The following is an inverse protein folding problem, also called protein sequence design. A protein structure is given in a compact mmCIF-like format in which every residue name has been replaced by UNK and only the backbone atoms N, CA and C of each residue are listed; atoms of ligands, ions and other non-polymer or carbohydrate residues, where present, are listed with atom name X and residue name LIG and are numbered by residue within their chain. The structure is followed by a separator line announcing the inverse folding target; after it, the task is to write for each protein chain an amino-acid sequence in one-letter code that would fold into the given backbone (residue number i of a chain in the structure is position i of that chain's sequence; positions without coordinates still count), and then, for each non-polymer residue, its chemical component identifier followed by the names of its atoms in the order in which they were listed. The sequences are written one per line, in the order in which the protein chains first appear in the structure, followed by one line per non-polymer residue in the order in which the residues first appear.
data_IF_348708828912
#
_entry.id   IF_348708828912
#
_cell.length_a   1.000
_cell.length_b   1.000
_cell.length_c   1.000
_cell.angle_alpha   90.00
_cell.angle_beta   90.00
_cell.angle_gamma   90.00
#
_symmetry.space_group_name_H-M   'P 1'
#
loop_
_entity.id
_entity.type
_entity.pdbx_description
1 polymer ?
#
# COMPACT_ATOMS: atom_id res chain seq x y z
N UNK A 1 3.54 45.56 29.69
CA UNK A 1 4.20 45.56 28.43
C UNK A 1 5.49 45.93 28.16
N UNK A 2 6.31 45.19 27.46
CA UNK A 2 6.62 44.75 26.03
C UNK A 2 6.85 43.43 25.95
N UNK A 3 5.90 42.17 25.34
CA UNK A 3 6.44 41.69 24.96
C UNK A 3 7.13 41.53 23.60
N UNK A 4 7.89 40.56 23.68
CA UNK A 4 8.11 39.86 21.91
C UNK A 4 9.19 39.01 21.95
N UNK A 5 8.71 37.69 22.51
CA UNK A 5 9.87 36.70 22.51
C UNK A 5 9.06 36.02 21.49
N UNK A 6 9.96 36.43 19.70
CA UNK A 6 9.30 36.09 18.83
C UNK A 6 10.20 34.35 18.55
N UNK A 7 9.15 33.66 19.27
CA UNK A 7 9.24 32.41 19.02
C UNK A 7 9.66 32.15 17.17
N UNK A 8 11.52 31.64 17.14
CA UNK A 8 11.53 30.41 16.13
C UNK A 8 10.71 29.54 16.16
N UNK A 9 9.53 29.77 16.04
CA UNK A 9 8.68 28.15 15.91
C UNK A 9 9.55 27.33 14.29
N UNK A 10 10.08 26.16 15.31
CA UNK A 10 10.67 25.73 14.12
C UNK A 10 9.55 25.01 13.28
N UNK A 11 9.88 25.26 11.97
CA UNK A 11 9.10 24.59 11.16
C UNK A 11 9.24 23.22 11.31
N UNK A 12 8.81 22.43 12.08
CA UNK A 12 8.51 21.01 11.89
C UNK A 12 7.92 20.83 10.31
N UNK A 13 8.67 20.76 9.83
CA UNK A 13 8.37 20.55 8.11
C UNK A 13 8.56 18.97 8.09
N UNK A 14 7.52 17.99 8.72
CA UNK A 14 8.01 16.71 8.31
C UNK A 14 7.12 16.76 7.09
N UNK A 15 8.68 16.12 6.30
CA UNK A 15 8.16 15.22 5.16
C UNK A 15 7.86 14.24 5.54
N UNK A 16 6.19 14.20 5.89
CA UNK A 16 5.53 12.86 5.65
C UNK A 16 5.41 12.30 4.06
N UNK A 17 6.59 11.46 3.95
CA UNK A 17 6.71 10.73 2.70
C UNK A 17 5.42 9.75 2.43
N UNK A 18 4.59 10.32 1.12
CA UNK A 18 3.51 9.77 0.63
C UNK A 18 3.32 8.15 1.18
N UNK A 19 2.86 8.00 2.49
CA UNK A 19 2.91 6.30 2.60
C UNK A 19 2.20 5.75 1.83
N UNK A 20 2.60 4.69 1.10
CA UNK A 20 1.85 3.41 0.45
C UNK A 20 1.09 2.60 1.07
N UNK A 21 -0.13 2.07 0.26
CA UNK A 21 -0.98 0.92 0.81
C UNK A 21 0.21 0.02 1.07
N UNK A 22 0.13 -0.98 1.82
CA UNK A 22 0.21 -2.54 2.44
C UNK A 22 -0.32 -3.67 2.64
N UNK A 23 -0.28 -4.30 1.44
CA UNK A 23 -1.30 -5.65 1.59
C UNK A 23 -0.11 -6.68 1.80
N UNK A 24 -0.51 -8.25 2.65
CA UNK A 24 -0.17 -8.93 2.81
C UNK A 24 -0.59 -10.55 2.34
N UNK A 25 0.56 -11.11 1.58
CA UNK A 25 -0.18 -12.75 0.92
C UNK A 25 1.37 -13.52 1.82
N UNK A 26 0.40 -14.76 2.53
CA UNK A 26 0.86 -15.87 3.32
C UNK A 26 0.49 -16.91 2.84
N UNK A 27 1.03 -17.87 2.53
CA UNK A 27 0.33 -19.27 2.61
C UNK A 27 -0.37 -19.62 3.44
N UNK A 28 -0.64 -19.36 5.01
CA UNK A 28 -1.46 -19.89 5.86
C UNK A 28 -2.35 -18.51 6.47
N UNK A 29 -2.47 -17.82 4.77
CA UNK A 29 -3.74 -16.68 5.11
C UNK A 29 -4.91 -16.70 5.04
N UNK A 30 -5.78 -16.18 4.46
CA UNK A 30 -7.23 -16.96 3.56
C UNK A 30 -7.47 -15.55 3.01
N UNK A 31 -8.12 -15.40 1.30
CA UNK A 31 -9.03 -14.79 0.86
C UNK A 31 -10.15 -13.83 1.31
N UNK A 32 -10.72 -14.44 2.34
CA UNK A 32 -11.56 -13.96 3.08
C UNK A 32 -11.18 -12.66 4.09
N UNK A 33 -9.56 -12.82 4.27
CA UNK A 33 -8.89 -11.81 5.41
C UNK A 33 -9.00 -10.72 4.37
N UNK A 34 -8.66 -9.33 5.42
CA UNK A 34 -8.24 -7.90 4.89
C UNK A 34 -7.20 -7.48 4.27
N UNK A 35 -6.49 -8.74 3.48
CA UNK A 35 -5.12 -8.52 3.75
C UNK A 35 -4.11 -7.71 4.49
N UNK A 36 -3.88 -7.49 5.81
CA UNK A 36 -3.35 -7.35 6.70
C UNK A 36 -2.03 -7.77 7.38
N UNK A 37 -0.94 -7.42 7.70
CA UNK A 37 0.18 -8.48 8.51
C UNK A 37 -0.61 -9.20 9.08
N UNK A 38 -1.19 -9.36 9.97
CA UNK A 38 -1.86 -10.01 10.86
C UNK A 38 -3.00 -10.60 10.28
N UNK A 39 -3.60 -10.28 9.39
CA UNK A 39 -4.53 -11.35 8.74
C UNK A 39 -4.78 -11.44 7.50
N UNK A 40 -3.43 -11.75 6.64
CA UNK A 40 -2.78 -11.61 5.21
C UNK A 40 -3.96 -12.34 3.73
N UNK A 41 -3.68 -12.05 2.98
CA UNK A 41 -4.53 -12.80 2.02
C UNK A 41 -3.81 -14.19 1.55
N UNK A 42 -4.33 -15.30 0.95
CA UNK A 42 -3.74 -16.53 0.79
C UNK A 42 -3.07 -16.62 -0.60
N UNK A 43 -3.66 -15.41 -1.49
CA UNK A 43 -3.35 -15.61 -2.77
C UNK A 43 -2.70 -14.36 -3.57
N UNK A 44 -2.14 -14.16 -4.51
CA UNK A 44 -1.49 -13.08 -5.09
C UNK A 44 -2.63 -11.96 -6.19
N UNK A 45 -3.72 -13.17 -6.81
CA UNK A 45 -4.79 -12.90 -7.38
C UNK A 45 -5.33 -12.04 -6.58
N UNK A 46 -5.43 -12.32 -5.35
CA UNK A 46 -6.81 -11.84 -4.13
C UNK A 46 -6.39 -10.41 -3.71
N UNK A 47 -4.80 -10.42 -3.51
CA UNK A 47 -3.92 -9.68 -3.63
C UNK A 47 -4.03 -8.49 -4.92
N UNK A 48 -3.60 -8.35 -5.93
CA UNK A 48 -3.67 -7.66 -6.96
C UNK A 48 -5.13 -7.09 -6.93
N UNK A 49 -6.60 -7.95 -6.90
CA UNK A 49 -7.65 -7.29 -6.84
C UNK A 49 -7.64 -6.60 -5.73
N UNK A 50 -6.98 -6.96 -4.75
CA UNK A 50 -7.39 -5.51 -3.75
C UNK A 50 -6.75 -4.16 -4.22
N UNK A 51 -5.19 -4.55 -4.36
CA UNK A 51 -4.78 -3.27 -5.17
C UNK A 51 -5.70 -2.65 -6.36
N UNK A 52 -6.17 -3.85 -7.07
CA UNK A 52 -6.87 -2.77 -8.05
C UNK A 52 -8.33 -1.58 -7.39
N UNK A 53 -8.85 -2.73 -6.35
CA UNK A 53 -10.15 -2.06 -5.27
C UNK A 53 -9.58 -0.59 -5.16
N UNK A 54 -8.18 -0.45 -4.01
CA UNK A 54 -7.68 0.61 -3.93
C UNK A 54 -7.33 1.36 -5.24
N UNK A 55 -6.78 1.13 -6.34
CA UNK A 55 -6.68 2.17 -7.30
C UNK A 55 -8.02 2.67 -7.51
N UNK A 56 -9.28 2.06 -7.71
CA UNK A 56 -10.71 2.40 -8.03
C UNK A 56 -10.78 3.79 -6.92
N UNK A 57 -10.71 3.27 -6.03
CA UNK A 57 -11.13 4.24 -4.46
C UNK A 57 -9.82 5.36 -4.35
N UNK A 58 -9.34 5.61 -4.84
CA UNK A 58 -7.93 6.50 -4.62
C UNK A 58 -6.46 5.81 -4.44
N UNK A 59 -5.79 5.85 -5.04
CA UNK A 59 -4.08 4.91 -4.91
C UNK A 59 -3.34 6.36 -4.24
N UNK A 60 -2.71 5.96 -2.29
CA UNK A 60 -2.10 6.72 -2.15
C UNK A 60 -1.05 7.37 -2.83
N UNK A 61 -0.51 8.37 -2.75
CA UNK A 61 1.12 8.89 -3.68
C UNK A 61 2.19 8.29 -2.98
N UNK A 62 2.01 7.40 -2.09
CA UNK A 62 3.40 6.41 -1.97
C UNK A 62 3.08 4.88 -3.18
N UNK A 63 1.63 5.13 -3.59
CA UNK A 63 1.91 3.60 -4.65
C UNK A 63 0.70 2.70 -3.18
N UNK A 64 1.03 1.42 -3.74
CA UNK A 64 0.64 0.19 -3.16
C UNK A 64 2.48 -0.60 -2.94
N UNK A 65 2.65 -1.34 -1.89
CA UNK A 65 3.01 -2.36 -1.92
C UNK A 65 2.65 -3.99 -1.60
N UNK A 66 2.76 -4.88 -1.91
CA UNK A 66 2.55 -6.20 -1.96
C UNK A 66 3.34 -7.55 -1.17
N UNK A 67 3.32 -7.59 0.06
CA UNK A 67 4.41 -7.89 0.61
C UNK A 67 4.06 -9.44 1.15
N UNK A 68 4.88 -10.13 0.20
CA UNK A 68 5.18 -12.12 0.11
C UNK A 68 5.61 -12.62 0.98
N UNK A 69 4.96 -13.02 2.27
CA UNK A 69 5.72 -13.42 3.46
C UNK A 69 6.40 -14.66 2.53
N UNK A 70 7.63 -15.44 3.73
CA UNK A 70 8.47 -17.01 3.45
C UNK A 70 7.33 -18.13 3.25
N UNK A 71 8.10 -19.03 1.82
CA UNK A 71 7.09 -19.97 1.64
C UNK A 71 6.80 -20.17 0.35
N UNK A 72 6.95 -21.43 -0.47
CA UNK A 72 6.49 -21.78 -1.65
C UNK A 72 5.09 -21.13 -2.13
N UNK A 73 4.91 -20.53 -3.17
CA UNK A 73 3.72 -20.24 -3.77
C UNK A 73 3.73 -20.79 -4.91
N UNK A 74 3.03 -21.98 -5.40
CA UNK A 74 2.72 -22.73 -6.75
C UNK A 74 1.14 -22.21 -7.23
N UNK A 75 1.87 -21.68 -8.60
CA UNK A 75 0.99 -20.99 -9.31
C UNK A 75 -0.18 -21.63 -10.26
N UNK A 76 -0.91 -21.93 -10.49
CA UNK A 76 -1.73 -22.79 -11.36
C UNK A 76 -1.36 -22.52 -12.96
N UNK A 77 -1.62 -21.01 -12.98
CA UNK A 77 -1.62 -20.48 -14.48
C UNK A 77 -0.76 -19.22 -14.05
N UNK A 78 -0.79 -18.12 -15.37
CA UNK A 78 0.07 -17.59 -15.55
C UNK A 78 -0.64 -16.52 -14.66
N UNK A 79 0.33 -15.58 -14.07
CA UNK A 79 -0.34 -14.51 -12.76
C UNK A 79 -0.37 -12.98 -13.60
N UNK A 80 -1.63 -12.80 -13.90
CA UNK A 80 -1.82 -11.92 -15.28
C UNK A 80 -1.75 -10.33 -14.23
N UNK A 81 -0.83 -9.64 -14.72
CA UNK A 81 -0.78 -8.07 -14.79
C UNK A 81 -1.02 -7.43 -15.87
N UNK A 82 -1.72 -6.46 -15.89
CA UNK A 82 -2.27 -5.80 -16.94
C UNK A 82 -2.11 -4.39 -16.70
N UNK A 83 -2.80 -3.36 -17.64
CA UNK A 83 -2.87 -1.68 -17.45
C UNK A 83 -3.54 -1.29 -16.12
N UNK A 84 -4.48 -2.26 -15.71
CA UNK A 84 -5.37 -1.62 -14.51
C UNK A 84 -4.36 -2.02 -13.13
N UNK A 85 -3.11 -2.74 -13.42
CA UNK A 85 -2.24 -2.62 -12.11
C UNK A 85 -1.33 -1.59 -12.02
N UNK A 86 -1.17 -0.75 -13.23
CA UNK A 86 -0.03 -0.07 -13.47
C UNK A 86 -0.45 1.45 -13.01
N UNK A 87 0.52 2.46 -12.09
CA UNK A 87 0.04 3.60 -11.38
C UNK A 87 0.72 4.37 -12.90
N UNK A 88 -0.40 5.14 -12.86
CA UNK A 88 0.14 6.62 -13.60
C UNK A 88 -0.16 7.24 -12.77
N UNK A 89 1.14 8.17 -12.71
CA UNK A 89 1.01 9.50 -11.95
C UNK A 89 0.86 10.70 -12.16
N UNK A 90 0.02 11.11 -12.02
CA UNK A 90 -0.64 12.46 -12.58
C UNK A 90 -0.07 12.86 -11.27
N UNK A 91 0.80 13.94 -11.15
CA UNK A 91 1.31 14.79 -10.51
C UNK A 91 1.80 15.47 -11.72
N UNK A 92 1.29 16.68 -11.83
CA UNK A 92 1.19 18.08 -12.98
C UNK A 92 1.13 19.02 -11.39
#
# INVERSE_FOLDING_TARGET
MRLVVLAVGLALCAAVGARAAEVYVARGGSDRNPGTLAKPFATLERARDAVRALKASGMPAGGATVWIRGGEYRLTDTFQLGRDDSIFGTTL
#
